data_IF_528374090090
#
_entry.id   IF_528374090090
#
_cell.length_a   1.000
_cell.length_b   1.000
_cell.length_c   1.000
_cell.angle_alpha   90.00
_cell.angle_beta   90.00
_cell.angle_gamma   90.00
#
_symmetry.space_group_name_H-M   'P 1'
#
loop_
_entity.id
_entity.type
_entity.pdbx_description
1 polymer ?
#
# COMPACT_ATOMS: atom_id res chain seq x y z
N UNK A 1 4.53 9.93 16.87
CA UNK A 1 4.40 8.83 17.05
C UNK A 1 3.32 8.59 16.03
N UNK A 2 2.99 8.01 14.46
CA UNK A 2 1.87 8.14 14.07
C UNK A 2 1.69 6.45 13.75
N UNK A 3 0.50 5.68 13.95
CA UNK A 3 0.39 4.23 13.54
C UNK A 3 0.03 3.89 12.39
N UNK A 4 0.60 2.79 11.83
CA UNK A 4 0.68 2.30 10.79
C UNK A 4 -0.85 2.32 10.34
N UNK A 5 -1.16 2.60 9.21
CA UNK A 5 -2.95 2.23 8.63
C UNK A 5 -3.39 0.59 8.27
N UNK A 6 -1.91 -0.24 8.26
CA UNK A 6 -2.14 -1.49 8.14
C UNK A 6 -2.51 -2.21 9.51
N UNK A 7 -1.31 -2.00 10.03
CA UNK A 7 -0.88 -2.97 11.09
C UNK A 7 -1.10 -2.37 12.21
N UNK A 8 -1.77 -1.23 12.28
CA UNK A 8 -1.96 -0.24 13.66
C UNK A 8 -0.59 -0.39 14.35
N UNK A 9 0.65 -0.41 14.30
CA UNK A 9 1.74 -0.24 14.68
C UNK A 9 2.09 0.97 15.28
N UNK A 10 2.61 1.80 16.28
CA UNK A 10 3.17 3.11 16.85
C UNK A 10 4.55 2.74 15.90
N UNK A 11 4.82 3.79 14.68
CA UNK A 11 6.16 3.87 13.79
C UNK A 11 6.78 5.25 13.87
N UNK A 12 7.88 5.35 14.20
CA UNK A 12 8.57 6.50 14.08
C UNK A 12 8.59 7.45 12.78
N UNK A 13 8.31 6.38 11.79
CA UNK A 13 8.22 6.91 10.48
C UNK A 13 7.22 6.11 9.46
N UNK A 14 6.63 6.85 8.21
CA UNK A 14 5.72 6.01 7.75
C UNK A 14 5.73 6.80 6.41
N UNK A 15 5.39 5.76 5.83
CA UNK A 15 5.31 6.44 4.21
C UNK A 15 3.89 6.19 3.66
N UNK A 16 3.76 7.41 2.80
CA UNK A 16 1.95 7.42 2.27
C UNK A 16 2.26 6.52 1.03
N UNK A 17 1.00 6.26 1.00
CA UNK A 17 0.63 5.07 -0.14
C UNK A 17 -0.93 5.71 -0.88
N UNK A 18 -0.70 5.92 -2.15
CA UNK A 18 -2.34 5.79 -2.10
C UNK A 18 -3.05 4.55 -1.90
N UNK A 19 -4.29 4.40 -1.58
CA UNK A 19 -5.37 3.08 -1.36
C UNK A 19 -6.11 3.96 -1.81
N UNK A 20 -6.65 2.86 -2.86
CA UNK A 20 -8.63 2.64 -3.14
C UNK A 20 -9.38 2.91 -1.91
N UNK A 21 -10.07 4.09 -1.67
CA UNK A 21 -10.75 3.77 -0.82
C UNK A 21 -12.64 3.97 -1.11
N UNK A 22 -13.44 2.93 -1.21
CA UNK A 22 -14.35 2.97 -1.37
C UNK A 22 -15.47 3.91 -0.49
N UNK A 23 -14.93 5.44 -0.22
CA UNK A 23 -15.58 6.14 0.48
C UNK A 23 -16.20 7.60 0.22
N UNK A 24 -17.07 7.96 0.24
CA UNK A 24 -17.87 9.53 -0.81
C UNK A 24 -16.59 10.39 -0.48
N UNK A 25 -16.05 10.37 0.26
CA UNK A 25 -14.77 11.65 0.60
C UNK A 25 -13.70 11.61 -0.24
N UNK A 26 -13.61 10.63 -0.56
CA UNK A 26 -12.30 10.61 -1.49
C UNK A 26 -12.33 9.25 -2.43
N UNK A 27 -13.14 9.55 -3.50
CA UNK A 27 -13.26 8.40 -4.70
C UNK A 27 -12.60 8.48 -5.76
N UNK A 28 -11.21 9.45 -5.50
CA UNK A 28 -10.01 8.98 -6.34
C UNK A 28 -8.97 8.14 -5.27
N UNK A 29 -9.12 7.23 -4.27
CA UNK A 29 -8.53 6.80 -3.44
C UNK A 29 -7.83 8.16 -2.26
N UNK A 30 -7.51 7.73 -0.99
CA UNK A 30 -6.72 8.94 0.09
C UNK A 30 -5.40 8.09 0.20
N UNK A 31 -4.81 9.12 0.40
CA UNK A 31 -3.46 8.90 1.29
C UNK A 31 -3.01 8.09 2.21
N UNK A 32 -2.54 7.17 2.84
CA UNK A 32 -2.72 6.29 4.25
C UNK A 32 -0.92 5.75 4.42
N UNK A 33 -1.04 6.13 5.68
CA UNK A 33 0.65 6.24 6.22
C UNK A 33 1.03 4.87 6.47
N UNK A 34 1.64 4.16 6.01
CA UNK A 34 2.38 2.65 6.37
C UNK A 34 3.78 2.66 6.50
N UNK A 35 3.90 1.87 7.60
CA UNK A 35 5.38 1.33 7.84
C UNK A 35 6.62 0.63 6.69
N UNK A 36 7.48 0.90 6.92
CA UNK A 36 8.51 0.10 5.98
C UNK A 36 8.13 -1.44 5.87
N UNK A 37 7.48 -2.28 6.81
CA UNK A 37 7.63 -3.44 7.14
C UNK A 37 6.31 -3.96 5.74
N UNK A 38 5.65 -2.83 6.16
CA UNK A 38 4.29 -3.28 5.50
C UNK A 38 4.02 -2.96 3.92
N UNK A 39 5.12 -1.36 3.66
CA UNK A 39 5.17 -1.75 2.55
C UNK A 39 6.36 -2.47 1.61
N UNK A 40 6.98 -3.25 2.08
CA UNK A 40 7.38 -4.50 1.72
C UNK A 40 6.62 -5.63 1.14
N UNK A 41 5.32 -5.94 1.96
CA UNK A 41 4.95 -7.08 2.15
C UNK A 41 3.58 -6.60 0.88
N UNK A 42 3.69 -5.06 0.91
CA UNK A 42 2.60 -5.23 -0.44
C UNK A 42 3.51 -4.88 -1.57
N UNK A 43 4.18 -4.91 -2.11
CA UNK A 43 4.99 -4.79 -3.24
C UNK A 43 5.30 -6.27 -3.14
N UNK A 44 5.71 -7.20 -2.71
CA UNK A 44 5.97 -8.50 -2.90
C UNK A 44 4.49 -9.02 -3.29
N UNK A 45 3.33 -8.55 -2.12
CA UNK A 45 1.75 -9.18 -3.25
C UNK A 45 1.75 -8.63 -4.28
N UNK A 46 2.01 -7.53 -4.36
CA UNK A 46 1.66 -6.74 -6.22
C UNK A 46 2.59 -7.72 -7.07
N UNK A 47 3.77 -7.97 -6.70
CA UNK A 47 4.91 -8.70 -7.69
C UNK A 47 4.48 -10.06 -8.21
N UNK A 48 3.53 -10.88 -6.94
CA UNK A 48 2.99 -11.83 -7.07
C UNK A 48 2.09 -12.02 -7.88
N UNK A 49 0.98 -10.54 -7.72
CA UNK A 49 -0.53 -10.88 -7.96
C UNK A 49 -0.12 -10.31 -9.61
N UNK A 50 0.62 -9.49 -10.35
CA UNK A 50 0.77 -8.85 -11.02
C UNK A 50 1.76 -8.57 -12.20
N UNK A 51 3.10 -8.79 -11.38
CA UNK A 51 4.19 -8.86 -11.92
C UNK A 51 4.50 -10.29 -13.16
N UNK A 52 3.72 -10.93 -12.52
CA UNK A 52 3.37 -12.34 -13.83
C UNK A 52 3.07 -11.87 -14.90
N UNK A 53 2.42 -10.55 -15.09
CA UNK A 53 1.99 -10.87 -16.80
C UNK A 53 2.66 -9.96 -17.82
N UNK A 54 4.06 -9.73 -17.53
CA UNK A 54 4.86 -8.86 -18.37
C UNK A 54 5.59 -10.07 -19.31
N UNK A 55 5.30 -11.17 -19.21
CA UNK A 55 6.58 -12.13 -20.24
C UNK A 55 5.24 -12.88 -21.63
N UNK A 56 4.19 -12.30 -21.97
CA UNK A 56 3.15 -12.88 -22.78
C UNK A 56 2.94 -11.84 -23.86
N UNK A 57 3.95 -10.55 -23.89
CA UNK A 57 4.01 -10.53 -25.71
C UNK A 57 5.17 -10.28 -26.14
N UNK A 58 4.99 -11.19 -26.94
CA UNK A 58 5.87 -11.31 -28.02
C UNK A 58 5.22 -11.80 -29.34
#
# INVERSE_FOLDING_TARGET
>A
MADCELCTRARPTLFPIKAPVHNLTYPEGAYKGVCDICLEHLEKSWQERFGAQQQAKK
#
